data_IF_724904155460
#
_entry.id   IF_724904155460
#
_cell.length_a   1.000
_cell.length_b   1.000
_cell.length_c   1.000
_cell.angle_alpha   90.00
_cell.angle_beta   90.00
_cell.angle_gamma   90.00
#
_symmetry.space_group_name_H-M   'P 1'
#
loop_
_entity.id
_entity.type
_entity.pdbx_description
1 polymer ?
#
# COMPACT_ATOMS: atom_id res chain seq x y z
N UNK A 1 8.96 33.39 65.53
CA UNK A 1 7.79 33.74 64.86
C UNK A 1 7.30 32.98 63.26
N UNK A 2 6.53 31.95 63.60
CA UNK A 2 6.20 31.26 62.13
C UNK A 2 6.89 30.01 61.24
N UNK A 3 6.34 28.68 61.20
CA UNK A 3 5.22 28.03 61.68
C UNK A 3 5.75 27.03 60.34
N UNK A 4 5.63 25.54 60.70
CA UNK A 4 5.86 24.59 59.86
C UNK A 4 4.36 24.31 59.66
N UNK A 5 4.17 24.44 58.15
CA UNK A 5 3.37 23.68 57.14
C UNK A 5 3.14 22.30 57.76
N UNK A 6 2.06 21.71 57.77
CA UNK A 6 1.77 19.92 57.24
C UNK A 6 0.89 20.39 56.46
N UNK A 7 1.31 19.03 55.29
CA UNK A 7 0.49 18.82 54.37
C UNK A 7 -0.22 17.20 54.40
N UNK A 8 -1.20 17.06 54.84
CA UNK A 8 -1.87 15.73 55.02
C UNK A 8 -1.90 15.24 53.46
N UNK A 9 -1.89 13.68 53.02
CA UNK A 9 -1.40 13.02 52.53
C UNK A 9 -2.76 12.17 52.69
N UNK A 10 -4.05 12.18 51.74
CA UNK A 10 -4.92 11.62 51.44
C UNK A 10 -4.73 10.46 50.66
N UNK A 11 -4.75 9.24 51.52
CA UNK A 11 -4.69 7.77 50.37
C UNK A 11 -6.62 7.95 50.38
N UNK A 12 -6.54 7.67 49.32
CA UNK A 12 -8.07 7.46 48.45
C UNK A 12 -8.10 6.06 47.95
N UNK A 13 -8.09 5.01 48.35
CA UNK A 13 -8.37 3.45 47.94
C UNK A 13 -9.91 3.33 47.03
N UNK A 14 -9.51 3.27 45.58
CA UNK A 14 -10.86 2.66 44.92
C UNK A 14 -10.89 1.18 45.07
N UNK A 15 -11.84 0.95 45.30
CA UNK A 15 -12.51 -0.64 45.38
C UNK A 15 -12.84 -0.94 43.75
N UNK A 16 -12.39 -2.05 43.21
CA UNK A 16 -12.26 -2.22 42.01
C UNK A 16 -13.94 -3.82 42.37
N UNK A 17 -15.10 -3.52 41.78
CA UNK A 17 -15.82 -4.53 41.38
C UNK A 17 -15.85 -5.03 39.44
N UNK A 18 -15.47 -6.44 39.82
CA UNK A 18 -15.59 -7.21 38.67
C UNK A 18 -16.82 -7.60 38.58
N UNK A 19 -17.72 -7.22 37.52
CA UNK A 19 -18.62 -8.20 36.85
C UNK A 19 -18.40 -8.68 35.41
N UNK A 20 -17.98 -10.23 35.98
CA UNK A 20 -17.78 -11.11 35.00
C UNK A 20 -19.21 -12.14 34.40
N UNK A 21 -19.67 -11.05 33.47
CA UNK A 21 -20.99 -11.28 32.78
C UNK A 21 -21.00 -12.33 31.37
N UNK A 22 -21.45 -14.06 31.43
CA UNK A 22 -20.91 -14.93 30.88
C UNK A 22 -21.63 -15.36 29.38
N UNK A 23 -21.30 -16.26 28.73
CA UNK A 23 -21.60 -17.04 27.20
C UNK A 23 -23.20 -16.35 27.42
N UNK A 24 -23.26 -16.30 26.07
CA UNK A 24 -24.28 -16.96 24.89
C UNK A 24 -24.29 -17.32 23.60
N UNK A 25 -23.76 -18.99 23.47
CA UNK A 25 -24.10 -19.35 22.15
C UNK A 25 -25.65 -19.71 21.79
N UNK A 26 -25.70 -18.81 20.07
CA UNK A 26 -26.59 -19.29 19.58
C UNK A 26 -26.77 -19.25 18.25
N UNK A 27 -27.04 -20.02 17.38
CA UNK A 27 -27.78 -20.19 16.03
C UNK A 27 -27.62 -20.21 14.86
N UNK A 28 -26.87 -21.79 14.20
CA UNK A 28 -26.95 -22.12 13.35
C UNK A 28 -27.70 -21.85 12.29
N UNK A 29 -28.07 -21.83 11.67
CA UNK A 29 -29.25 -21.85 10.31
C UNK A 29 -28.24 -21.82 8.97
N UNK A 30 -28.11 -22.62 8.16
CA UNK A 30 -27.61 -22.95 7.10
C UNK A 30 -29.06 -23.19 6.12
N UNK A 31 -29.25 -22.35 4.93
CA UNK A 31 -30.17 -22.74 4.01
C UNK A 31 -30.01 -24.48 3.51
N UNK A 32 -31.26 -24.54 2.67
CA UNK A 32 -30.87 -26.38 2.32
C UNK A 32 -30.60 -26.26 1.38
N UNK A 33 -29.81 -27.28 0.37
CA UNK A 33 -29.72 -27.44 -0.74
C UNK A 33 -31.02 -28.09 -1.30
N UNK A 34 -31.53 -28.49 -2.69
CA UNK A 34 -32.66 -28.08 -3.58
C UNK A 34 -32.36 -28.69 -4.87
N UNK A 35 -32.18 -29.98 -5.00
CA UNK A 35 -31.70 -30.99 -5.79
C UNK A 35 -33.08 -30.93 -7.23
N UNK A 36 -32.66 -30.65 -8.44
CA UNK A 36 -33.30 -31.45 -9.95
C UNK A 36 -34.60 -31.90 -10.16
N UNK A 37 -34.32 -31.39 -12.07
CA UNK A 37 -34.53 -32.44 -12.75
C UNK A 37 -35.10 -31.47 -13.92
N UNK A 38 -35.40 -31.65 -15.22
CA UNK A 38 -34.81 -32.13 -16.42
C UNK A 38 -35.73 -31.60 -17.68
N UNK A 39 -35.24 -30.54 -18.73
CA UNK A 39 -36.13 -31.06 -19.98
C UNK A 39 -35.37 -30.27 -21.16
N UNK A 40 -35.13 -31.21 -22.03
CA UNK A 40 -35.02 -31.34 -23.30
C UNK A 40 -34.79 -30.57 -24.78
N UNK A 41 -34.05 -30.16 -25.42
CA UNK A 41 -34.74 -30.15 -26.78
C UNK A 41 -32.73 -29.76 -27.90
N UNK A 42 -33.42 -30.97 -28.31
CA UNK A 42 -32.60 -31.18 -29.65
C UNK A 42 -31.32 -30.42 -30.16
N UNK A 43 -30.34 -31.14 -31.00
CA UNK A 43 -29.53 -30.54 -31.93
C UNK A 43 -30.28 -30.93 -33.36
N UNK A 44 -29.48 -30.67 -34.51
CA UNK A 44 -28.67 -31.47 -35.36
C UNK A 44 -26.97 -30.74 -35.74
N UNK A 45 -26.27 -31.25 -35.41
CA UNK A 45 -25.41 -32.12 -36.41
C UNK A 45 -25.13 -31.33 -37.64
N UNK A 46 -23.55 -31.49 -37.85
CA UNK A 46 -22.90 -31.91 -38.75
C UNK A 46 -21.48 -31.63 -39.07
N UNK A 47 -20.78 -32.88 -38.60
CA UNK A 47 -19.24 -32.72 -39.08
C UNK A 47 -19.04 -33.15 -40.35
N UNK A 48 -18.06 -33.28 -40.80
CA UNK A 48 -16.56 -33.85 -40.73
C UNK A 48 -15.25 -33.41 -40.71
N UNK A 49 -14.51 -34.31 -40.21
CA UNK A 49 -13.07 -34.36 -40.22
C UNK A 49 -12.32 -34.07 -41.48
N UNK A 50 -11.13 -34.00 -41.30
CA UNK A 50 -10.08 -34.83 -42.24
C UNK A 50 -8.71 -34.20 -41.86
N UNK A 51 -7.50 -35.16 -41.27
CA UNK A 51 -6.05 -34.74 -41.26
C UNK A 51 -5.71 -35.26 -42.03
N UNK A 52 -4.12 -35.35 -41.78
CA UNK A 52 -3.32 -34.50 -41.45
C UNK A 52 -2.12 -34.66 -42.71
N UNK A 53 -0.77 -33.34 -42.43
CA UNK A 53 -0.05 -33.67 -43.62
C UNK A 53 1.59 -32.82 -42.36
N UNK A 54 2.19 -33.67 -42.18
CA UNK A 54 3.68 -33.01 -42.26
C UNK A 54 4.32 -32.58 -42.91
N UNK A 55 5.16 -31.86 -43.09
CA UNK A 55 6.67 -31.64 -43.86
C UNK A 55 7.96 -31.36 -43.75
N UNK A 56 8.85 -31.45 -43.62
CA UNK A 56 10.12 -30.96 -42.71
C UNK A 56 10.74 -29.91 -44.04
N UNK A 57 11.57 -29.17 -43.54
CA UNK A 57 12.24 -28.20 -44.52
C UNK A 57 12.81 -26.88 -43.51
N UNK A 58 14.05 -27.36 -43.32
CA UNK A 58 15.31 -26.46 -43.08
C UNK A 58 15.98 -25.13 -43.05
N UNK A 59 16.34 -24.40 -42.26
CA UNK A 59 16.85 -23.41 -42.67
C UNK A 59 16.73 -22.00 -42.91
N UNK A 60 18.20 -21.04 -42.27
CA UNK A 60 17.80 -19.70 -41.84
C UNK A 60 17.71 -18.59 -42.83
N UNK A 61 17.15 -17.59 -42.63
CA UNK A 61 17.47 -16.08 -43.22
C UNK A 61 17.94 -15.15 -41.65
N UNK A 62 19.22 -14.83 -41.92
CA UNK A 62 20.03 -13.56 -41.05
C UNK A 62 19.40 -12.33 -42.12
N UNK A 63 19.22 -11.20 -40.94
CA UNK A 63 19.33 -10.31 -41.30
C UNK A 63 18.55 -8.84 -42.09
N UNK A 64 18.37 -7.60 -41.54
CA UNK A 64 18.95 -6.62 -40.85
C UNK A 64 18.06 -6.07 -39.78
N UNK A 65 18.70 -5.77 -38.68
CA UNK A 65 18.58 -4.62 -37.94
C UNK A 65 18.05 -3.16 -38.42
N UNK A 66 16.64 -3.01 -37.85
CA UNK A 66 16.19 -1.72 -37.56
C UNK A 66 16.43 -0.59 -36.16
N UNK A 67 17.33 0.23 -36.09
CA UNK A 67 17.51 0.92 -35.33
C UNK A 67 16.20 2.21 -34.53
N UNK A 68 16.07 2.07 -33.41
CA UNK A 68 14.82 2.99 -32.91
C UNK A 68 13.90 2.39 -31.78
N UNK A 69 15.03 2.60 -30.90
CA UNK A 69 15.37 2.75 -29.11
C UNK A 69 13.84 2.19 -28.71
N UNK A 70 13.49 0.83 -28.40
CA UNK A 70 13.41 0.45 -27.04
C UNK A 70 14.52 0.08 -26.43
N UNK A 71 14.64 0.72 -24.98
CA UNK A 71 15.30 0.37 -23.86
C UNK A 71 15.39 -1.04 -23.47
N UNK A 72 16.37 -1.80 -24.02
CA UNK A 72 16.78 -3.34 -22.81
C UNK A 72 16.39 -3.33 -21.51
N UNK A 73 14.87 -3.86 -22.11
CA UNK A 73 14.71 -4.69 -20.64
C UNK A 73 15.50 -5.86 -21.21
N UNK A 74 15.76 -6.21 -19.91
CA UNK A 74 16.45 -7.62 -19.79
C UNK A 74 15.94 -8.56 -20.02
N UNK A 75 16.39 -9.48 -21.13
CA UNK A 75 15.58 -10.90 -21.31
C UNK A 75 16.24 -11.66 -20.34
N UNK A 76 14.94 -11.99 -19.57
CA UNK A 76 15.52 -12.94 -18.44
C UNK A 76 16.12 -13.19 -17.10
N UNK A 77 15.81 -12.41 -16.44
CA UNK A 77 16.48 -11.94 -15.06
C UNK A 77 16.71 -13.61 -14.47
N UNK A 78 18.06 -14.30 -13.77
CA UNK A 78 18.47 -15.09 -13.90
C UNK A 78 17.83 -15.75 -12.69
N UNK A 79 17.72 -17.21 -13.23
CA UNK A 79 17.15 -17.80 -12.03
C UNK A 79 17.49 -17.99 -10.71
N UNK A 80 16.46 -17.11 -9.83
CA UNK A 80 16.98 -17.19 -8.63
C UNK A 80 16.30 -15.67 -7.91
N UNK A 81 16.20 -14.91 -8.68
CA UNK A 81 14.82 -13.92 -8.36
C UNK A 81 13.58 -13.85 -8.51
N UNK A 82 12.74 -14.25 -7.50
CA UNK A 82 11.43 -14.05 -7.74
C UNK A 82 11.02 -12.61 -8.05
N UNK A 83 10.09 -12.56 -9.29
CA UNK A 83 9.39 -11.68 -9.34
C UNK A 83 8.09 -12.04 -8.68
N UNK A 84 7.35 -11.51 -7.80
CA UNK A 84 5.89 -11.51 -7.62
C UNK A 84 5.20 -12.18 -8.94
N UNK A 85 3.85 -11.44 -8.17
CA UNK A 85 2.77 -12.20 -9.02
C UNK A 85 1.54 -11.00 -9.47
N UNK A 86 1.80 -9.89 -8.58
CA UNK A 86 1.17 -9.01 -8.25
C UNK A 86 1.90 -7.29 -9.10
N UNK A 87 1.07 -6.53 -9.66
CA UNK A 87 1.32 -5.08 -10.26
C UNK A 87 2.77 -4.53 -9.60
N UNK A 88 2.83 -4.32 -8.13
CA UNK A 88 3.71 -3.57 -7.55
C UNK A 88 4.94 -4.77 -7.20
N UNK A 89 5.22 -6.26 -7.72
CA UNK A 89 6.05 -6.47 -7.48
C UNK A 89 6.18 -7.91 -8.48
N UNK A 90 6.27 -7.53 -9.85
CA UNK A 90 6.44 -8.47 -10.90
C UNK A 90 7.34 -8.26 -11.60
N UNK A 91 8.14 -6.95 -11.47
CA UNK A 91 9.10 -6.68 -12.39
C UNK A 91 9.16 -6.09 -13.77
N UNK A 92 7.73 -5.42 -13.53
CA UNK A 92 7.00 -5.01 -15.13
C UNK A 92 6.22 -3.36 -14.46
N UNK A 93 6.53 -2.87 -15.27
CA UNK A 93 6.28 -1.69 -14.96
C UNK A 93 5.03 -1.87 -16.22
N UNK A 94 3.69 -2.42 -15.10
CA UNK A 94 2.23 -2.47 -15.65
C UNK A 94 1.58 -1.79 -16.30
N UNK A 95 1.54 -0.18 -15.64
CA UNK A 95 0.85 1.17 -16.06
C UNK A 95 1.73 2.21 -17.09
N UNK A 96 2.63 2.24 -17.62
CA UNK A 96 3.97 2.64 -18.38
C UNK A 96 4.55 3.72 -18.34
N UNK A 97 4.67 4.40 -16.63
CA UNK A 97 4.80 5.45 -16.14
C UNK A 97 7.02 5.67 -16.16
N UNK A 98 7.10 4.59 -16.51
CA UNK A 98 8.43 4.14 -16.22
C UNK A 98 9.17 3.84 -14.64
N UNK A 99 8.24 4.29 -13.53
CA UNK A 99 8.91 3.11 -12.42
C UNK A 99 7.90 1.67 -12.21
N UNK A 100 8.96 1.26 -11.35
CA UNK A 100 8.38 -0.19 -11.52
C UNK A 100 8.20 -0.49 -10.05
N UNK A 101 7.23 -1.76 -9.85
CA UNK A 101 7.02 -2.07 -8.59
C UNK A 101 7.20 -1.05 -7.44
N UNK A 102 7.94 -1.85 -6.28
CA UNK A 102 8.08 -0.76 -4.91
C UNK A 102 9.03 0.32 -5.43
N UNK A 103 9.51 1.27 -6.87
CA UNK A 103 9.68 2.33 -6.76
C UNK A 103 8.95 3.04 -7.71
N UNK A 104 7.46 2.28 -8.34
CA UNK A 104 6.25 3.18 -8.22
C UNK A 104 5.73 3.66 -6.99
N UNK A 105 5.44 5.29 -7.12
CA UNK A 105 5.09 6.02 -6.33
C UNK A 105 3.30 5.22 -5.79
N UNK A 106 2.87 4.88 -6.20
CA UNK A 106 1.14 4.14 -6.21
C UNK A 106 1.51 2.80 -5.86
N UNK A 107 2.60 2.47 -6.20
CA UNK A 107 2.83 0.91 -5.27
C UNK A 107 2.72 1.19 -3.59
N UNK A 108 1.98 0.78 -2.55
CA UNK A 108 2.19 0.37 -1.31
C UNK A 108 2.91 -0.31 -0.83
N UNK A 109 2.98 -1.99 -0.94
CA UNK A 109 3.28 -3.19 -0.93
C UNK A 109 3.44 -3.88 -1.84
N UNK A 110 4.27 -4.86 -1.65
CA UNK A 110 4.24 -5.60 -2.65
C UNK A 110 2.87 -6.60 -3.22
N UNK A 111 2.02 -6.40 -2.22
CA UNK A 111 0.37 -7.66 -2.08
C UNK A 111 -0.29 -6.50 -3.37
N UNK A 112 -0.09 -5.23 -3.77
CA UNK A 112 -0.67 -4.30 -4.12
C UNK A 112 -1.00 -4.84 -6.16
N UNK A 113 -1.72 -4.56 -6.48
CA UNK A 113 -1.79 -5.22 -7.96
C UNK A 113 -2.80 -3.92 -8.82
N UNK A 114 -2.31 -2.70 -8.22
CA UNK A 114 -2.84 -1.55 -9.47
C UNK A 114 -1.71 -0.94 -8.96
N UNK A 115 -0.97 -0.53 -10.03
CA UNK A 115 0.45 0.32 -10.19
C UNK A 115 0.04 1.44 -10.47
N UNK A 116 -1.28 1.66 -11.42
CA UNK A 116 -1.68 3.18 -11.94
C UNK A 116 -2.41 3.91 -11.32
N UNK A 117 -2.53 3.65 -9.83
CA UNK A 117 -3.77 4.26 -8.90
C UNK A 117 -2.88 4.02 -7.82
N UNK A 118 -3.17 5.08 -7.01
CA UNK A 118 -3.11 4.87 -5.10
C UNK A 118 -3.82 3.44 -4.95
N UNK A 119 -4.72 3.10 -5.68
CA UNK A 119 -5.47 2.37 -4.52
C UNK A 119 -4.86 0.95 -4.45
N UNK A 120 -4.75 -0.35 -3.66
CA UNK A 120 -4.19 -0.97 -3.65
C UNK A 120 -4.43 -2.04 -4.63
N UNK A 121 -5.44 -2.57 -5.21
CA UNK A 121 -6.19 -3.13 -6.00
C UNK A 121 -6.28 -4.60 -5.53
N UNK A 122 -6.18 -4.77 -3.73
CA UNK A 122 -6.98 -5.18 -2.77
C UNK A 122 -8.20 -5.92 -2.55
N UNK A 123 -9.38 -6.74 -2.96
CA UNK A 123 -10.46 -6.66 -2.89
C UNK A 123 -10.90 -6.32 -1.11
N UNK A 124 -11.89 -5.38 -1.17
CA UNK A 124 -11.56 -5.57 0.47
C UNK A 124 -11.10 -3.94 1.07
N UNK A 125 -9.96 -3.32 0.11
CA UNK A 125 -9.07 -2.52 1.25
C UNK A 125 -9.04 -1.44 0.91
N UNK A 126 -8.66 -0.85 1.86
CA UNK A 126 -9.09 1.15 2.03
C UNK A 126 -10.65 1.50 1.48
N UNK A 127 -11.59 0.74 1.60
CA UNK A 127 -12.64 1.15 1.96
C UNK A 127 -13.68 2.43 2.11
N UNK A 128 -13.28 2.24 3.85
CA UNK A 128 -14.32 2.84 4.83
C UNK A 128 -13.52 4.52 4.52
N UNK A 129 -14.30 5.23 4.42
CA UNK A 129 -14.55 6.83 3.34
C UNK A 129 -13.96 7.57 5.13
N UNK A 130 -14.96 7.32 6.05
CA UNK A 130 -14.60 7.70 7.26
C UNK A 130 -13.53 7.53 8.62
N UNK A 131 -13.68 6.14 8.60
CA UNK A 131 -12.40 5.62 9.67
C UNK A 131 -11.36 5.07 8.82
N UNK A 132 -10.26 5.44 8.96
CA UNK A 132 -8.83 4.84 8.83
C UNK A 132 -8.33 3.69 9.71
N UNK A 133 -7.97 2.90 8.85
CA UNK A 133 -7.29 1.62 9.70
C UNK A 133 -5.75 2.32 8.87
N UNK A 134 -4.71 1.23 9.19
CA UNK A 134 -4.05 1.58 9.11
C UNK A 134 -3.30 0.97 7.27
N UNK A 135 -3.03 2.22 6.40
CA UNK A 135 -3.44 1.89 5.07
C UNK A 135 -2.48 1.08 4.68
N UNK A 136 -1.17 0.62 5.53
CA UNK A 136 -0.47 -0.13 4.68
C UNK A 136 -0.43 -1.58 5.24
N UNK A 137 -1.36 -1.41 5.71
CA UNK A 137 -1.13 -3.44 6.25
C UNK A 137 -2.43 -4.48 5.43
N UNK A 138 -2.51 -3.44 4.25
CA UNK A 138 -3.56 -4.55 3.25
C UNK A 138 -4.97 -5.06 3.78
N UNK A 139 -5.32 -4.63 4.26
CA UNK A 139 -6.93 -4.78 4.93
C UNK A 139 -7.72 -3.62 5.53
N UNK A 140 -8.76 -3.81 5.33
CA UNK A 140 -9.52 -2.85 6.23
C UNK A 140 -10.77 -3.01 7.34
N UNK A 141 -10.65 -2.25 8.19
CA UNK A 141 -10.95 -2.24 9.65
C UNK A 141 -10.28 -2.59 11.12
N UNK A 142 -10.11 -1.51 11.87
CA UNK A 142 -9.34 -1.04 13.16
C UNK A 142 -9.48 -2.91 13.96
N UNK A 143 -9.68 -3.63 13.49
CA UNK A 143 -9.68 -4.83 14.12
C UNK A 143 -8.35 -5.61 14.77
N UNK A 144 -7.60 -5.50 14.37
CA UNK A 144 -6.12 -5.92 14.60
C UNK A 144 -4.97 -5.21 14.88
N UNK A 145 -4.76 -4.00 14.15
CA UNK A 145 -4.02 -2.98 14.51
C UNK A 145 -4.25 -1.69 15.73
N UNK A 146 -5.70 -1.93 15.73
CA UNK A 146 -5.67 -1.15 16.85
C UNK A 146 -6.03 0.92 16.47
N UNK A 147 -6.08 0.63 15.30
CA UNK A 147 -6.21 2.20 14.64
C UNK A 147 -8.06 2.67 14.58
N UNK A 148 -7.89 3.50 14.60
CA UNK A 148 -9.48 3.90 13.94
C UNK A 148 -9.42 5.54 14.14
N UNK A 149 -8.54 6.17 12.93
CA UNK A 149 -8.62 7.35 12.45
C UNK A 149 -9.29 8.33 11.52
N UNK A 150 -10.16 9.25 12.46
CA UNK A 150 -11.10 9.85 11.43
C UNK A 150 -10.51 10.79 10.28
N UNK A 151 -11.22 10.32 8.65
CA UNK A 151 -10.75 10.98 7.76
C UNK A 151 -10.30 12.36 7.92
N UNK A 152 -10.96 13.06 8.60
CA UNK A 152 -11.46 14.44 8.89
C UNK A 152 -10.18 15.28 9.53
N UNK A 153 -9.65 14.05 10.05
CA UNK A 153 -8.08 14.89 10.98
C UNK A 153 -7.22 14.69 10.47
N UNK A 154 -6.73 14.41 8.79
CA UNK A 154 -6.02 14.57 7.63
C UNK A 154 -6.82 15.79 6.59
N UNK A 155 -7.93 15.82 6.59
CA UNK A 155 -8.18 16.56 5.42
C UNK A 155 -8.74 17.48 5.64
N UNK A 156 -8.70 18.01 7.06
CA UNK A 156 -9.10 19.56 7.71
C UNK A 156 -10.43 20.05 7.23
N UNK A 157 -9.87 21.50 6.80
CA UNK A 157 -10.96 22.33 6.15
C UNK A 157 -11.09 21.56 4.63
N UNK A 158 -10.65 20.49 4.10
CA UNK A 158 -11.21 19.79 3.06
C UNK A 158 -12.04 18.56 3.36
N UNK A 159 -12.27 18.51 4.42
CA UNK A 159 -13.42 17.28 4.76
C UNK A 159 -14.69 17.10 4.42
N UNK A 160 -15.10 16.35 3.58
CA UNK A 160 -16.25 16.23 3.09
C UNK A 160 -17.30 16.81 3.81
N UNK A 161 -18.56 16.65 3.70
CA UNK A 161 -19.18 17.30 4.46
C UNK A 161 -20.60 16.48 4.88
N UNK A 162 -20.49 15.07 4.29
CA UNK A 162 -20.73 13.90 4.75
C UNK A 162 -20.35 13.06 5.71
N UNK A 163 -18.73 13.47 5.95
CA UNK A 163 -18.09 12.88 6.46
C UNK A 163 -18.32 13.13 8.31
N UNK A 164 -18.22 14.58 7.80
CA UNK A 164 -17.90 15.73 9.57
C UNK A 164 -19.00 15.28 10.46
N UNK A 165 -19.68 14.95 10.24
CA UNK A 165 -21.20 14.54 11.44
C UNK A 165 -20.99 13.72 12.41
N UNK A 166 -20.81 14.12 13.24
CA UNK A 166 -20.00 13.17 14.48
C UNK A 166 -18.91 13.54 14.88
N UNK A 167 -17.86 14.28 14.25
CA UNK A 167 -16.30 14.26 14.25
C UNK A 167 -16.23 15.24 15.15
N UNK A 168 -15.39 14.39 16.40
CA UNK A 168 -15.19 15.16 17.49
C UNK A 168 -13.31 15.20 17.18
N UNK A 169 -12.84 16.13 17.10
CA UNK A 169 -11.08 15.89 16.92
C UNK A 169 -9.85 15.92 17.90
N UNK A 170 -11.21 15.74 19.43
CA UNK A 170 -10.34 15.66 20.65
C UNK A 170 -10.33 14.11 20.76
N UNK A 171 -10.98 13.09 20.27
CA UNK A 171 -11.48 11.34 20.20
C UNK A 171 -11.12 10.95 19.25
N UNK A 172 -11.29 11.21 18.14
CA UNK A 172 -11.07 11.17 16.46
C UNK A 172 -9.38 10.98 16.00
N UNK A 173 -9.35 12.06 16.48
CA UNK A 173 -7.74 12.06 16.01
C UNK A 173 -6.62 11.65 17.25
N UNK A 174 -7.23 10.95 17.96
CA UNK A 174 -6.38 10.43 19.23
C UNK A 174 -5.48 8.78 18.23
N UNK A 175 -4.08 8.65 18.61
CA UNK A 175 -3.64 7.77 18.24
C UNK A 175 -3.35 7.06 19.28
N UNK A 176 -3.63 5.05 19.06
CA UNK A 176 -3.26 4.50 20.65
C UNK A 176 -1.83 4.34 20.21
N UNK A 177 -0.69 3.79 21.16
CA UNK A 177 0.27 3.57 21.29
C UNK A 177 0.33 1.71 19.88
N UNK A 178 -0.26 1.28 20.24
CA UNK A 178 -0.80 0.14 19.35
C UNK A 178 -1.03 0.23 17.84
N UNK A 179 -1.69 1.28 17.37
CA UNK A 179 -1.54 1.93 16.12
C UNK A 179 -0.06 2.10 15.79
N UNK A 180 0.38 2.92 16.41
CA UNK A 180 1.82 3.71 15.98
C UNK A 180 2.84 1.74 15.72
N UNK A 181 2.19 1.46 16.92
CA UNK A 181 4.15 0.39 16.74
C UNK A 181 3.71 -0.40 15.74
N UNK A 182 1.95 -1.07 15.35
CA UNK A 182 1.72 -1.48 14.23
C UNK A 182 1.93 -1.39 12.77
N UNK A 183 1.76 0.46 13.13
CA UNK A 183 1.43 0.82 11.28
C UNK A 183 2.94 1.20 10.94
N UNK A 184 3.31 2.04 11.58
CA UNK A 184 4.77 2.79 11.23
C UNK A 184 6.01 2.03 10.90
N UNK A 185 5.60 0.62 11.11
CA UNK A 185 6.99 0.05 10.28
C UNK A 185 6.83 -0.21 8.98
N UNK A 186 5.36 -0.75 8.85
CA UNK A 186 5.15 -0.53 6.93
C UNK A 186 4.76 0.44 6.65
N UNK A 187 4.72 2.02 7.17
CA UNK A 187 4.22 3.33 6.51
C UNK A 187 5.85 3.53 5.46
N UNK A 188 5.53 3.61 4.37
CA UNK A 188 6.30 4.06 3.21
C UNK A 188 7.12 5.24 3.74
N UNK A 189 8.07 5.57 3.32
CA UNK A 189 8.56 7.08 3.26
C UNK A 189 7.78 7.94 2.93
N UNK A 190 7.32 9.11 3.73
CA UNK A 190 7.32 10.39 3.06
C UNK A 190 5.52 10.38 3.59
N UNK A 191 4.90 9.44 3.68
CA UNK A 191 3.66 8.88 4.48
C UNK A 191 2.93 8.94 5.95
N UNK A 192 2.13 9.60 6.16
CA UNK A 192 1.48 8.52 7.57
C UNK A 192 1.04 7.95 7.17
N UNK A 193 0.64 6.86 8.09
CA UNK A 193 0.25 5.23 8.93
C UNK A 193 -1.23 5.58 7.90
N UNK A 194 -1.92 6.72 7.69
CA UNK A 194 -3.53 6.62 7.18
C UNK A 194 -3.43 6.71 5.67
N UNK A 195 -2.35 6.94 4.57
CA UNK A 195 -2.19 7.48 3.16
C UNK A 195 -2.21 9.12 2.99
N UNK A 196 -1.35 9.65 3.83
CA UNK A 196 -1.32 11.04 3.97
C UNK A 196 0.23 10.81 3.45
N UNK A 197 0.28 11.09 2.19
CA UNK A 197 2.16 11.10 1.22
C UNK A 197 2.37 12.56 1.08
N UNK A 198 3.34 12.29 1.43
CA UNK A 198 4.39 13.36 0.25
C UNK A 198 5.23 12.58 -0.75
N UNK A 199 4.57 13.02 -2.23
CA UNK A 199 5.21 12.22 -3.19
C UNK A 199 6.15 13.14 -4.08
N UNK A 200 6.94 12.57 -4.39
CA UNK A 200 7.23 13.81 -5.67
C UNK A 200 7.08 13.55 -7.06
N UNK A 201 6.97 14.74 -8.22
CA UNK A 201 6.92 14.59 -9.30
C UNK A 201 7.91 15.28 -9.99
N UNK A 202 8.48 15.29 -10.98
CA UNK A 202 9.69 16.28 -11.55
C UNK A 202 10.31 17.39 -10.48
N UNK A 203 10.86 16.70 -9.09
CA UNK A 203 11.44 17.70 -8.63
C UNK A 203 10.45 18.44 -7.75
N UNK A 204 9.24 18.50 -7.83
CA UNK A 204 8.52 19.10 -6.83
C UNK A 204 7.72 18.06 -5.81
N UNK A 205 7.44 18.21 -4.44
CA UNK A 205 6.80 17.66 -3.69
C UNK A 205 5.29 17.99 -3.28
N UNK A 206 4.47 16.76 -3.69
CA UNK A 206 2.91 17.10 -3.05
C UNK A 206 2.66 15.75 -2.50
N UNK A 207 1.95 17.12 -0.76
CA UNK A 207 1.05 16.47 0.19
C UNK A 207 -0.25 15.83 -0.15
N UNK A 208 -0.67 14.68 -0.79
CA UNK A 208 -1.77 14.17 -0.97
C UNK A 208 -2.36 13.45 -0.33
N UNK A 209 -3.73 13.00 -0.02
CA UNK A 209 -4.51 11.85 0.14
C UNK A 209 -4.49 11.03 -0.42
N UNK A 210 -3.98 9.93 -0.37
CA UNK A 210 -3.86 8.69 -1.51
C UNK A 210 -5.03 7.43 -1.47
N UNK A 211 -5.84 7.69 -0.52
CA UNK A 211 -7.17 6.54 -0.07
C UNK A 211 -8.11 6.70 -0.96
N UNK A 212 -7.97 5.79 -1.90
CA UNK A 212 -8.94 5.40 -3.24
C UNK A 212 -10.34 6.31 -2.90
N UNK A 213 -11.06 5.57 -1.45
CA UNK A 213 -12.34 5.97 -0.88
C UNK A 213 -12.71 7.25 -1.06
N UNK A 214 -11.75 8.42 -0.79
CA UNK A 214 -11.86 9.23 -0.93
C UNK A 214 -11.27 10.04 -2.85
N UNK A 215 -10.24 10.25 -2.94
CA UNK A 215 -9.57 10.02 -3.70
C UNK A 215 -9.22 9.17 -5.37
N UNK A 216 -10.55 8.68 -5.62
CA UNK A 216 -10.28 7.23 -6.21
C UNK A 216 -9.61 7.76 -7.93
N UNK A 217 -9.52 8.87 -8.27
CA UNK A 217 -8.75 9.41 -9.36
C UNK A 217 -7.86 10.44 -9.37
N UNK A 218 -7.05 10.10 -7.80
CA UNK A 218 -5.68 10.62 -7.51
C UNK A 218 -4.55 9.92 -7.87
N UNK A 219 -4.01 10.47 -9.31
CA UNK A 219 -2.86 9.60 -9.92
C UNK A 219 -1.68 10.47 -10.14
N UNK A 220 -0.39 10.38 -10.03
CA UNK A 220 1.13 11.21 -10.65
C UNK A 220 0.36 12.37 -11.48
N UNK A 221 0.18 11.68 -12.79
CA UNK A 221 -0.44 13.22 -13.65
C UNK A 221 -1.21 14.07 -13.33
N UNK A 222 -2.20 13.92 -12.46
CA UNK A 222 -3.09 15.11 -11.83
C UNK A 222 -2.79 15.20 -10.22
N UNK A 223 -1.32 15.12 -9.53
CA UNK A 223 -1.00 15.09 -8.37
C UNK A 223 -1.37 16.91 -8.30
N UNK A 224 -1.13 17.65 -9.17
CA UNK A 224 -0.90 18.93 -8.96
C UNK A 224 -2.57 19.74 -8.51
N UNK A 225 -3.93 18.82 -8.77
CA UNK A 225 -4.90 19.21 -8.86
C UNK A 225 -5.91 18.88 -7.33
N UNK A 226 -6.19 19.59 -7.04
CA UNK A 226 -6.31 18.83 -5.55
C UNK A 226 -7.95 18.80 -5.52
N UNK A 227 -8.76 18.67 -6.85
CA UNK A 227 -10.13 18.36 -7.23
C UNK A 227 -9.76 16.66 -7.30
N UNK A 228 -8.64 15.98 -7.36
CA UNK A 228 -8.90 14.89 -8.02
C UNK A 228 -7.54 14.13 -6.89
N UNK A 229 -6.45 14.79 -6.55
CA UNK A 229 -5.72 14.65 -5.15
C UNK A 229 -5.34 16.12 -4.10
N UNK A 230 -6.96 15.49 -3.27
CA UNK A 230 -6.98 16.47 -1.84
C UNK A 230 -5.57 16.70 -1.13
N UNK A 231 -5.15 17.99 -0.59
CA UNK A 231 -4.29 17.87 0.06
C UNK A 231 -4.69 17.32 1.49
N UNK A 232 -3.73 17.01 1.89
CA UNK A 232 -4.04 16.26 3.74
C UNK A 232 -2.76 16.95 4.59
N UNK A 233 -2.93 16.83 5.58
CA UNK A 233 -1.81 17.21 7.07
C UNK A 233 -1.33 15.55 7.38
N UNK A 234 -0.10 15.62 7.58
CA UNK A 234 0.08 13.72 8.25
C UNK A 234 0.24 13.81 9.60
N UNK A 235 -0.48 13.14 10.07
CA UNK A 235 -0.20 12.68 11.39
C UNK A 235 1.43 12.47 11.87
N UNK A 236 1.82 13.60 12.71
CA UNK A 236 3.33 13.49 12.97
C UNK A 236 3.59 12.22 13.99
N UNK A 237 2.52 11.85 14.79
CA UNK A 237 2.99 11.11 15.59
C UNK A 237 3.12 9.18 15.04
N UNK A 238 2.46 9.24 14.14
CA UNK A 238 2.99 7.74 12.96
C UNK A 238 3.14 8.23 11.56
N UNK A 239 4.00 9.45 11.33
CA UNK A 239 4.99 9.50 10.17
C UNK A 239 6.23 9.03 9.80
N UNK A 240 6.17 8.15 8.84
CA UNK A 240 7.48 7.84 8.62
C UNK A 240 8.23 9.38 7.55
N UNK A 241 9.11 9.84 7.58
CA UNK A 241 9.35 11.13 7.16
C UNK A 241 10.54 10.51 6.14
N UNK A 242 9.86 11.14 5.21
CA UNK A 242 11.44 11.04 3.85
C UNK A 242 12.41 11.81 4.20
N UNK A 243 13.42 11.63 4.09
CA UNK A 243 15.24 12.82 3.82
C UNK A 243 15.81 12.44 3.16
N UNK A 244 15.52 12.99 1.72
CA UNK A 244 16.34 13.30 0.33
C UNK A 244 17.93 13.18 1.28
N UNK A 245 18.26 14.07 2.08
CA UNK A 245 19.66 14.55 2.44
C UNK A 245 20.40 13.63 3.23
N UNK A 246 19.73 12.51 3.67
CA UNK A 246 20.05 11.11 4.33
C UNK A 246 20.37 10.23 3.05
N UNK A 247 20.22 10.59 2.24
CA UNK A 247 20.40 9.55 0.80
C UNK A 247 19.54 8.77 0.43
N UNK A 248 18.03 8.30 1.30
CA UNK A 248 17.15 8.11 1.51
C UNK A 248 16.04 8.40 0.12
N UNK A 249 15.36 7.59 -0.60
CA UNK A 249 14.37 7.61 -2.03
C UNK A 249 13.38 8.11 -1.24
N UNK A 250 12.43 8.86 -1.79
CA UNK A 250 11.22 9.42 -1.50
C UNK A 250 10.34 8.62 -2.70
N UNK A 251 8.73 8.15 -2.53
CA UNK A 251 7.73 8.10 -3.47
C UNK A 251 8.08 8.96 -4.74
N UNK A 252 8.68 8.79 -5.95
CA UNK A 252 8.39 9.77 -7.07
C UNK A 252 9.92 10.22 -7.46
N UNK A 253 10.83 9.41 -6.54
CA UNK A 253 12.07 10.05 -6.89
C UNK A 253 12.69 8.91 -7.56
N UNK A 254 14.03 8.85 -8.64
CA UNK A 254 14.88 8.14 -8.76
C UNK A 254 16.51 8.39 -7.47
N UNK A 255 17.39 7.95 -8.29
CA UNK A 255 18.51 8.28 -7.72
C UNK A 255 19.18 9.31 -7.93
N UNK A 256 18.67 9.72 -9.38
CA UNK A 256 19.31 11.16 -9.87
C UNK A 256 18.19 12.19 -9.43
N UNK A 257 17.49 12.32 -8.38
CA UNK A 257 16.82 13.49 -7.77
C UNK A 257 17.55 13.52 -6.16
N UNK A 258 18.35 12.79 -5.99
CA UNK A 258 19.45 12.66 -4.49
C UNK A 258 20.41 14.00 -4.54
N UNK A 259 20.74 14.07 -3.86
CA UNK A 259 22.31 15.03 -3.73
C UNK A 259 22.86 14.35 -3.90
N UNK A 260 24.18 14.98 -4.94
CA UNK A 260 25.43 14.81 -5.74
C UNK A 260 26.26 13.38 -5.14
N UNK A 261 25.81 13.65 -3.23
CA UNK A 261 26.89 12.90 -2.77
C UNK A 261 26.61 11.35 -2.51
N UNK A 262 25.36 11.35 -2.91
CA UNK A 262 24.51 9.69 -2.61
C UNK A 262 24.59 9.09 -4.22
N UNK A 263 24.69 9.88 -5.28
CA UNK A 263 24.11 9.30 -6.27
C UNK A 263 25.64 8.25 -6.72
N UNK A 264 26.60 8.03 -5.80
CA UNK A 264 27.47 6.83 -6.02
C UNK A 264 27.57 5.45 -4.92
N UNK A 265 26.40 5.83 -4.41
CA UNK A 265 26.34 4.92 -2.83
C UNK A 265 24.47 4.18 -3.44
N UNK A 266 24.47 3.02 -2.73
CA UNK A 266 23.18 2.95 -2.72
C UNK A 266 21.99 3.27 -2.08
N UNK A 267 20.93 3.77 -2.27
CA UNK A 267 19.87 4.56 -0.86
C UNK A 267 20.16 3.83 0.11
N UNK A 268 20.07 5.15 1.37
CA UNK A 268 20.28 4.83 2.42
C UNK A 268 18.76 4.21 2.89
N UNK A 269 18.99 2.64 3.53
CA UNK A 269 18.03 2.29 4.20
C UNK A 269 18.28 2.11 5.96
N UNK A 270 17.14 1.65 6.75
CA UNK A 270 17.34 1.37 7.96
C UNK A 270 18.44 0.25 8.20
N UNK A 271 18.87 0.87 9.61
CA UNK A 271 19.68 -0.42 10.47
C UNK A 271 19.75 -1.77 9.65
N UNK A 272 20.08 -2.53 9.17
CA UNK A 272 20.08 -3.58 8.75
C UNK A 272 19.22 -4.40 7.73
N UNK A 273 18.57 -3.36 7.22
CA UNK A 273 18.49 -3.52 5.62
C UNK A 273 18.91 -2.83 5.08
N UNK A 274 18.80 -4.47 3.58
CA UNK A 274 19.77 -4.60 2.26
C UNK A 274 19.25 -3.40 1.44
N UNK A 275 20.32 -2.79 0.87
CA UNK A 275 19.76 -2.40 -0.09
C UNK A 275 18.90 -2.62 -1.39
N UNK A 276 18.85 -2.50 -2.51
CA UNK A 276 18.40 -2.91 -3.40
C UNK A 276 17.96 -2.44 -4.61
N UNK A 277 18.35 -2.75 -6.36
CA UNK A 277 18.16 -2.21 -7.56
C UNK A 277 16.56 -2.90 -7.79
N UNK A 278 16.46 -3.86 -7.39
CA UNK A 278 15.23 -4.58 -7.40
C UNK A 278 14.82 -5.69 -6.93
N UNK A 279 13.87 -6.19 -7.06
CA UNK A 279 12.78 -7.23 -6.22
C UNK A 279 14.17 -8.50 -6.38
N UNK A 280 14.39 -8.41 -7.07
CA UNK A 280 15.84 -9.51 -7.57
C UNK A 280 16.79 -9.51 -6.53
N UNK A 281 17.11 -8.27 -6.25
CA UNK A 281 17.99 -8.12 -4.95
C UNK A 281 17.88 -8.53 -3.59
N UNK A 282 16.37 -9.19 -3.34
CA UNK A 282 16.51 -9.41 -1.69
C UNK A 282 16.02 -10.66 -2.00
N UNK A 283 16.05 -11.06 -0.11
CA UNK A 283 15.84 -12.60 -0.46
C UNK A 283 14.48 -12.87 -0.29
N UNK A 284 14.57 -14.15 -0.28
CA UNK A 284 13.12 -14.66 -0.01
C UNK A 284 12.13 -13.86 0.84
N UNK A 285 10.93 -13.74 0.85
CA UNK A 285 10.11 -12.84 1.86
C UNK A 285 10.33 -11.57 2.36
N UNK A 286 11.17 -11.06 1.01
CA UNK A 286 11.24 -9.25 0.45
C UNK A 286 11.05 -9.13 -0.57
N UNK A 287 10.41 -7.62 -0.73
CA UNK A 287 10.58 -7.16 -1.87
C UNK A 287 11.37 -5.53 -1.67
N UNK A 288 11.92 -5.36 -3.21
CA UNK A 288 12.54 -3.90 -3.17
C UNK A 288 11.54 -2.51 -2.99
N UNK A 289 11.27 -2.02 -1.91
CA UNK A 289 10.48 -0.80 -2.14
C UNK A 289 11.30 0.26 -1.85
N UNK A 290 11.54 1.36 -2.65
CA UNK A 290 11.92 2.08 -2.75
C UNK A 290 13.64 2.42 -2.04
N UNK A 291 14.33 1.10 -3.05
CA UNK A 291 15.87 1.13 -3.09
C UNK A 291 15.93 0.41 -1.62
N UNK A 292 15.11 -0.35 -0.83
CA UNK A 292 15.13 -1.00 0.77
C UNK A 292 14.79 -2.34 0.10
N UNK A 293 15.04 -3.20 0.75
CA UNK A 293 14.68 -4.85 0.92
C UNK A 293 13.63 -4.52 1.86
N UNK A 294 12.40 -4.86 2.05
CA UNK A 294 11.44 -4.61 3.33
C UNK A 294 10.82 -5.80 3.19
N UNK A 295 10.44 -6.19 4.34
CA UNK A 295 9.51 -7.82 4.63
C UNK A 295 8.54 -7.92 3.77
N UNK A 296 8.07 -9.08 3.07
CA UNK A 296 6.76 -9.10 2.10
C UNK A 296 6.27 -9.20 2.99
N UNK A 297 4.80 -7.99 3.97
CA UNK A 297 3.81 -8.16 4.79
C UNK A 297 2.82 -9.13 3.53
N UNK A 298 2.80 -10.65 3.77
CA UNK A 298 1.81 -11.38 3.10
C UNK A 298 0.49 -11.66 4.61
N UNK A 299 -0.06 -10.34 3.79
CA UNK A 299 -1.51 -10.38 4.52
C UNK A 299 -2.19 -10.99 5.40
N UNK A 300 -2.13 -11.44 6.70
CA UNK A 300 -3.21 -12.56 7.52
C UNK A 300 -4.72 -12.33 7.84
#
# INVERSE_FOLDING_TARGET
>A
MNGRQRISVWFAQAVALSLSAACGDDGSSRPPDGDVLPGDVDAPADAPAETPAETPGDGPTDTPLDPGDAADVPEVLPDGAACGDTQCSNCIDDDGDTFIDGFDPHCSSSADNDEATFATGIPGDNQDRRWQDCFFDGNSGGGDDGCRFHTCCLLGAACPADLSGGFDPLTDCELSERCIEFCLPGTTPGCDCFGCCEIWVDGVSYTVYTNPAIAPDCTLDRIADPAYCPPCTPTTDCLNPCVPEDCELCPGMTVADLPPECSETPPACDPGVMPCETTADCPTGYYCSLGCCIEDVVLI
#
